data_IF_128781786398
#
_entry.id   IF_128781786398
#
_cell.length_a   1.000
_cell.length_b   1.000
_cell.length_c   1.000
_cell.angle_alpha   90.00
_cell.angle_beta   90.00
_cell.angle_gamma   90.00
#
_symmetry.space_group_name_H-M   'P 1'
#
loop_
_entity.id
_entity.type
_entity.pdbx_description
1 polymer ?
#
# COMPACT_ATOMS: atom_id res chain seq x y z
N UNK A 1 -31.47 -49.05 -50.03
CA UNK A 1 -32.62 -48.34 -48.99
C UNK A 1 -31.45 -48.22 -47.53
N UNK A 2 -31.08 -47.17 -46.95
CA UNK A 2 -30.10 -47.60 -45.65
C UNK A 2 -31.75 -47.21 -44.78
N UNK A 3 -31.85 -48.35 -43.83
CA UNK A 3 -32.03 -48.15 -42.27
C UNK A 3 -30.92 -48.06 -41.27
N UNK A 4 -31.05 -46.88 -40.47
CA UNK A 4 -30.13 -46.78 -39.27
C UNK A 4 -30.61 -47.29 -38.42
N UNK A 5 -29.78 -48.20 -37.59
CA UNK A 5 -30.51 -47.96 -36.08
C UNK A 5 -29.36 -48.57 -35.09
N UNK A 6 -29.67 -47.14 -34.26
CA UNK A 6 -28.56 -47.17 -33.09
C UNK A 6 -28.60 -47.66 -31.60
N UNK A 7 -27.66 -48.36 -31.31
CA UNK A 7 -27.67 -48.19 -29.40
C UNK A 7 -26.56 -48.31 -29.05
N UNK A 8 -25.45 -47.42 -28.79
CA UNK A 8 -25.13 -46.69 -27.15
C UNK A 8 -24.85 -47.88 -26.18
N UNK A 9 -23.58 -48.05 -26.26
CA UNK A 9 -22.97 -48.57 -25.41
C UNK A 9 -22.04 -47.70 -24.58
N UNK A 10 -22.34 -47.82 -23.07
CA UNK A 10 -21.43 -46.56 -22.02
C UNK A 10 -19.74 -46.33 -21.99
N UNK A 11 -19.81 -45.14 -21.52
CA UNK A 11 -18.51 -44.53 -21.58
C UNK A 11 -18.47 -44.14 -20.15
N UNK A 12 -17.59 -44.81 -19.20
CA UNK A 12 -17.48 -44.53 -18.00
C UNK A 12 -16.69 -43.12 -17.91
N UNK A 13 -17.14 -42.19 -17.46
CA UNK A 13 -16.21 -40.40 -17.06
C UNK A 13 -15.16 -41.11 -15.73
N UNK A 14 -14.40 -40.88 -15.99
CA UNK A 14 -13.60 -40.60 -14.61
C UNK A 14 -13.25 -39.31 -13.91
N UNK A 15 -13.79 -39.28 -12.79
CA UNK A 15 -14.17 -37.71 -12.22
C UNK A 15 -12.40 -37.79 -11.67
N UNK A 16 -11.76 -37.10 -12.32
CA UNK A 16 -10.66 -36.17 -11.73
C UNK A 16 -11.20 -35.20 -10.96
N UNK A 17 -10.52 -36.11 -10.19
CA UNK A 17 -11.11 -34.43 -8.39
C UNK A 17 -9.44 -34.44 -8.60
N UNK A 18 -9.58 -33.25 -9.02
CA UNK A 18 -8.49 -31.99 -9.37
C UNK A 18 -8.43 -31.52 -7.78
N UNK A 19 -7.71 -32.11 -6.56
CA UNK A 19 -7.04 -31.79 -5.55
C UNK A 19 -6.28 -30.46 -5.85
N UNK A 20 -7.25 -28.95 -6.29
CA UNK A 20 -6.05 -27.64 -6.46
C UNK A 20 -5.33 -27.82 -4.93
N UNK A 21 -4.55 -28.00 -4.40
CA UNK A 21 -3.22 -28.10 -3.56
C UNK A 21 -2.94 -26.19 -3.95
N UNK A 22 -3.98 -25.30 -3.61
CA UNK A 22 -3.54 -24.02 -3.08
C UNK A 22 -2.78 -23.95 -2.35
N UNK A 23 -1.24 -24.73 -2.35
CA UNK A 23 -0.34 -23.67 -1.30
C UNK A 23 0.04 -22.24 -1.70
N UNK A 24 -0.89 -21.55 -1.29
CA UNK A 24 -0.66 -20.01 -1.24
C UNK A 24 0.05 -20.09 0.02
N UNK A 25 1.62 -20.20 -1.10
CA UNK A 25 3.22 -20.06 -0.41
C UNK A 25 3.22 -18.16 -0.18
N UNK A 26 2.75 -17.92 0.82
CA UNK A 26 3.00 -16.24 0.95
C UNK A 26 4.16 -15.62 0.74
N UNK A 27 4.75 -15.72 -0.10
CA UNK A 27 5.91 -15.11 -0.37
C UNK A 27 5.32 -13.86 0.43
N UNK A 28 6.44 -13.69 1.73
CA UNK A 28 6.37 -12.74 2.29
C UNK A 28 6.74 -11.13 1.78
N UNK A 29 5.88 -10.73 0.94
CA UNK A 29 5.87 -9.42 -0.23
C UNK A 29 7.17 -8.48 0.98
N UNK A 30 8.42 -8.71 0.36
CA UNK A 30 9.41 -7.68 0.75
C UNK A 30 9.10 -6.21 0.60
N UNK A 31 7.94 -5.61 1.88
CA UNK A 31 7.95 -4.40 1.12
C UNK A 31 8.66 -3.49 1.42
N UNK A 32 8.44 -2.75 -0.01
CA UNK A 32 9.86 -1.37 -0.53
C UNK A 32 9.72 -0.40 0.55
N UNK A 33 10.38 -0.83 1.42
CA UNK A 33 9.89 0.65 2.64
C UNK A 33 10.68 1.93 2.31
N UNK A 34 9.83 2.61 1.94
CA UNK A 34 10.90 3.96 1.84
C UNK A 34 11.34 4.86 2.43
N UNK A 35 10.40 4.72 3.74
CA UNK A 35 10.77 5.66 4.90
C UNK A 35 10.26 5.44 6.21
N UNK A 36 11.18 5.18 7.52
CA UNK A 36 10.99 4.81 8.58
C UNK A 36 11.46 5.70 9.75
N UNK A 37 10.47 6.29 10.44
CA UNK A 37 10.46 7.37 11.58
C UNK A 37 11.77 7.23 12.80
N UNK A 38 11.45 5.69 13.41
CA UNK A 38 12.29 5.34 14.02
C UNK A 38 13.78 5.03 13.65
N UNK A 39 13.96 5.27 12.63
CA UNK A 39 15.50 5.13 11.85
C UNK A 39 15.80 6.59 12.19
N UNK A 40 14.74 7.64 12.08
CA UNK A 40 15.53 9.17 11.83
C UNK A 40 15.81 9.92 13.56
N UNK A 41 17.05 10.07 13.50
CA UNK A 41 17.41 10.58 14.61
C UNK A 41 17.49 12.33 14.90
N UNK A 42 17.20 13.43 13.90
CA UNK A 42 17.39 14.24 14.22
C UNK A 42 15.52 15.27 14.20
N UNK A 43 15.59 16.08 15.19
CA UNK A 43 14.77 17.01 15.22
C UNK A 43 14.69 18.03 13.87
N UNK A 44 13.36 17.98 13.46
CA UNK A 44 12.91 18.87 12.29
C UNK A 44 13.48 18.98 10.83
N UNK A 45 14.05 18.18 9.93
CA UNK A 45 14.83 17.88 8.80
C UNK A 45 13.30 17.47 8.04
N UNK A 46 12.92 18.14 7.11
CA UNK A 46 12.18 17.63 6.16
C UNK A 46 13.01 16.76 5.45
N UNK A 47 12.24 15.50 5.14
CA UNK A 47 12.96 14.57 4.30
C UNK A 47 12.28 14.48 3.12
N UNK A 48 13.31 14.22 2.25
CA UNK A 48 12.78 13.90 1.01
C UNK A 48 13.15 12.46 0.15
N UNK A 49 12.38 11.64 -0.57
CA UNK A 49 12.58 10.78 -1.19
C UNK A 49 12.44 10.29 -2.19
N UNK A 50 13.15 9.81 -3.21
CA UNK A 50 12.62 9.67 -4.54
C UNK A 50 11.85 8.23 -4.41
N UNK A 51 10.56 8.37 -5.02
CA UNK A 51 9.57 7.23 -5.15
C UNK A 51 8.98 7.44 -6.56
N UNK A 52 8.98 6.08 -7.32
CA UNK A 52 8.04 6.02 -8.64
C UNK A 52 6.69 5.25 -8.32
N UNK A 53 5.60 6.05 -8.28
CA UNK A 53 3.84 6.12 -7.19
C UNK A 53 2.97 5.09 -8.42
N UNK A 54 3.73 5.66 -9.57
CA UNK A 54 2.73 5.08 -10.43
C UNK A 54 3.27 4.32 -11.36
N UNK A 55 4.58 4.04 -11.31
CA UNK A 55 5.96 2.77 -12.48
C UNK A 55 5.55 3.54 -13.70
N UNK A 56 6.13 4.58 -13.97
CA UNK A 56 6.02 5.67 -15.34
C UNK A 56 7.52 6.09 -15.92
N UNK A 57 8.34 5.24 -14.49
CA UNK A 57 9.99 5.32 -15.34
C UNK A 57 10.43 6.85 -14.67
N UNK A 58 9.67 7.47 -14.24
CA UNK A 58 9.84 8.90 -13.83
C UNK A 58 9.59 9.25 -11.94
N UNK A 59 10.50 9.31 -11.52
CA UNK A 59 10.04 9.46 -9.60
C UNK A 59 9.37 11.09 -9.36
N UNK A 60 8.80 10.69 -8.51
CA UNK A 60 7.84 11.85 -7.68
C UNK A 60 8.99 11.67 -6.11
N UNK A 61 8.54 12.71 -5.66
CA UNK A 61 9.55 13.07 -4.42
C UNK A 61 8.41 13.10 -2.97
N UNK A 62 8.38 12.17 -2.24
CA UNK A 62 7.77 11.82 -0.73
C UNK A 62 8.84 12.82 -0.10
N UNK A 63 7.91 13.59 0.27
CA UNK A 63 8.41 14.80 1.25
C UNK A 63 8.00 14.70 2.86
N UNK A 64 8.57 14.39 3.67
CA UNK A 64 8.03 14.33 5.31
C UNK A 64 8.89 14.95 5.84
N UNK A 65 7.73 15.85 7.12
CA UNK A 65 8.04 16.06 8.22
C UNK A 65 8.29 15.30 9.30
N UNK A 66 9.21 14.81 10.24
CA UNK A 66 8.96 14.17 11.17
C UNK A 66 9.00 15.18 12.75
N UNK A 67 8.07 13.99 13.53
CA UNK A 67 7.95 14.63 14.71
C UNK A 67 8.13 13.53 16.00
N UNK A 68 8.89 13.80 17.16
CA UNK A 68 8.85 12.60 18.15
C UNK A 68 7.49 11.89 18.58
N UNK A 69 6.60 13.07 18.61
CA UNK A 69 5.32 12.13 18.96
C UNK A 69 4.40 12.18 18.22
N UNK A 70 2.99 11.77 18.26
CA UNK A 70 1.51 11.72 17.94
C UNK A 70 0.31 12.05 18.67
N UNK A 71 -0.41 13.25 18.39
CA UNK A 71 0.06 14.36 17.22
C UNK A 71 1.15 15.02 17.72
N UNK A 72 1.57 15.46 16.33
CA UNK A 72 2.90 16.66 16.54
C UNK A 72 2.43 17.34 17.76
N UNK A 73 3.36 18.40 18.66
CA UNK A 73 3.10 18.72 19.71
C UNK A 73 2.37 20.32 19.97
N UNK A 74 2.28 20.76 17.89
CA UNK A 74 1.59 21.65 18.08
C UNK A 74 -0.22 21.45 18.34
N UNK A 75 -0.50 20.34 18.85
CA UNK A 75 -1.96 19.71 18.91
C UNK A 75 -2.28 19.02 19.96
N UNK A 76 -3.10 19.37 21.45
CA UNK A 76 -3.22 19.27 22.37
C UNK A 76 -3.60 17.57 22.39
N UNK A 77 -3.40 16.87 23.23
CA UNK A 77 -4.27 15.42 23.02
C UNK A 77 -5.81 15.10 22.62
N UNK A 78 -6.71 16.12 23.39
CA UNK A 78 -7.96 16.29 23.28
C UNK A 78 -8.58 16.97 21.83
N UNK A 79 -7.85 17.98 21.57
CA UNK A 79 -8.08 18.37 19.87
C UNK A 79 -7.78 18.06 18.57
N UNK A 80 -7.00 16.90 18.77
CA UNK A 80 -6.52 16.53 17.24
C UNK A 80 -7.20 15.40 16.86
N UNK A 81 -8.63 14.67 17.56
CA UNK A 81 -8.55 13.29 17.32
C UNK A 81 -7.24 11.64 17.14
N UNK A 82 -6.69 12.26 18.00
CA UNK A 82 -5.49 11.01 17.63
C UNK A 82 -4.68 10.63 19.14
N UNK A 83 -5.24 9.28 19.85
CA UNK A 83 -4.37 8.71 20.74
C UNK A 83 -2.98 9.49 20.56
N UNK A 84 -2.94 10.38 21.79
CA UNK A 84 -1.21 10.65 22.09
C UNK A 84 -0.33 9.24 22.06
N UNK A 85 0.81 9.53 21.07
CA UNK A 85 1.68 8.35 21.05
C UNK A 85 3.35 9.52 21.56
N UNK A 86 3.76 8.31 22.52
CA UNK A 86 5.20 9.31 21.94
C UNK A 86 6.60 8.47 21.04
N UNK A 87 5.55 7.68 20.20
CA UNK A 87 5.98 6.99 19.38
C UNK A 87 6.48 8.00 17.61
N UNK A 88 7.66 7.92 17.39
CA UNK A 88 7.74 8.93 16.18
C UNK A 88 6.84 8.32 15.26
N UNK A 89 6.13 9.74 14.31
CA UNK A 89 5.76 9.92 13.47
C UNK A 89 6.47 10.66 12.26
N UNK A 90 5.71 10.87 10.79
CA UNK A 90 5.68 11.73 9.63
C UNK A 90 4.56 12.06 9.59
N UNK A 91 4.65 13.05 9.32
CA UNK A 91 3.46 13.67 8.32
C UNK A 91 3.91 14.10 6.43
N UNK A 92 3.77 13.10 5.72
CA UNK A 92 3.93 13.29 4.27
C UNK A 92 3.39 13.95 2.98
N UNK A 93 3.79 14.23 2.20
CA UNK A 93 3.61 14.69 1.14
C UNK A 93 4.16 14.22 -0.19
N UNK A 94 3.23 14.06 -1.38
CA UNK A 94 3.78 13.25 -2.95
C UNK A 94 4.33 14.66 -3.43
N UNK A 95 5.18 15.16 -3.87
CA UNK A 95 5.04 16.24 -5.24
C UNK A 95 5.73 15.40 -6.23
N UNK A 96 4.53 15.66 -7.11
CA UNK A 96 4.80 15.23 -8.91
C UNK A 96 5.92 16.24 -9.40
N UNK A 97 6.15 16.02 -10.74
CA UNK A 97 7.36 16.52 -11.40
C UNK A 97 6.75 18.16 -12.04
N UNK A 98 5.19 17.35 -12.16
CA UNK A 98 4.74 18.81 -12.01
C UNK A 98 4.40 20.15 -11.25
N UNK A 99 5.22 19.79 -10.21
CA UNK A 99 4.98 20.67 -8.82
C UNK A 99 3.61 20.20 -8.15
N UNK A 100 2.65 19.18 -8.64
CA UNK A 100 1.47 19.01 -7.89
C UNK A 100 1.54 18.45 -6.42
N UNK A 101 0.92 18.98 -5.29
CA UNK A 101 1.20 18.37 -4.07
C UNK A 101 -0.40 17.46 -3.98
N UNK A 102 -0.05 16.02 -3.56
CA UNK A 102 -0.58 15.06 -3.06
C UNK A 102 -0.55 14.99 -1.40
N UNK A 103 -1.40 15.04 -0.56
CA UNK A 103 -1.36 15.55 0.95
C UNK A 103 -1.25 13.60 1.24
N UNK A 104 -0.86 13.48 2.17
CA UNK A 104 -0.57 11.89 2.87
C UNK A 104 -1.65 12.29 4.30
N UNK A 105 -2.64 12.37 4.94
CA UNK A 105 -3.48 12.88 5.34
C UNK A 105 -3.29 11.81 6.81
N UNK A 106 -2.14 11.47 6.71
CA UNK A 106 -1.85 10.30 7.93
C UNK A 106 -0.83 10.74 8.42
N UNK A 107 -0.14 9.85 9.97
CA UNK A 107 0.75 10.33 10.15
C UNK A 107 1.30 8.55 10.54
N UNK A 108 2.27 8.54 10.07
CA UNK A 108 2.72 7.45 9.62
C UNK A 108 4.58 7.60 10.46
N UNK A 109 4.82 6.11 11.65
CA UNK A 109 5.68 6.12 11.32
C UNK A 109 6.73 5.31 10.87
N UNK A 110 5.95 4.73 9.43
CA UNK A 110 6.43 4.12 8.28
C UNK A 110 5.80 4.40 7.10
N UNK A 111 6.34 4.30 5.99
CA UNK A 111 5.94 4.30 4.68
C UNK A 111 6.46 3.52 3.91
N UNK A 112 5.46 2.57 3.17
CA UNK A 112 6.11 1.49 2.32
C UNK A 112 5.41 1.51 1.44
N UNK A 113 5.82 1.21 0.11
CA UNK A 113 5.22 0.75 -1.31
C UNK A 113 4.25 -0.44 -1.38
N UNK A 114 3.48 -0.30 -1.65
CA UNK A 114 2.47 -1.87 -2.22
C UNK A 114 3.21 -2.44 -3.77
N UNK A 115 2.90 -3.18 -4.20
CA UNK A 115 2.67 -3.90 -5.18
C UNK A 115 1.54 -3.18 -6.17
N UNK A 116 0.30 -3.54 -4.92
CA UNK A 116 -1.20 -3.05 -6.18
C UNK A 116 -1.11 -1.57 -6.39
N UNK A 117 -2.31 -1.44 -7.40
CA UNK A 117 -2.40 -0.29 -7.84
C UNK A 117 -4.00 -0.09 -7.29
N UNK A 118 -4.37 1.34 -7.50
CA UNK A 118 -5.47 1.41 -7.58
C UNK A 118 -5.63 2.80 -8.57
N UNK A 119 -6.45 2.69 -9.00
CA UNK A 119 -6.79 3.96 -10.01
C UNK A 119 -5.63 4.42 -10.79
N UNK A 120 -4.24 3.75 -10.63
CA UNK A 120 -2.86 4.02 -11.71
C UNK A 120 -2.01 3.90 -10.48
N UNK A 121 -1.78 4.61 -9.44
CA UNK A 121 -0.85 4.53 -8.26
C UNK A 121 -0.70 3.48 -7.89
N UNK A 122 0.09 3.16 -7.15
CA UNK A 122 0.43 2.16 -6.03
C UNK A 122 -0.08 2.67 -4.27
N UNK A 123 -0.71 1.50 -4.02
CA UNK A 123 -1.22 1.69 -2.65
C UNK A 123 -0.14 1.95 -1.66
N UNK A 124 -0.29 2.88 -0.58
CA UNK A 124 1.01 2.69 0.35
C UNK A 124 0.56 2.29 1.68
N UNK A 125 1.85 1.67 2.27
CA UNK A 125 1.39 0.81 3.88
C UNK A 125 1.97 2.01 4.79
N UNK A 126 1.00 2.36 5.35
CA UNK A 126 1.60 3.26 6.66
C UNK A 126 1.29 2.21 7.87
N UNK A 127 2.56 2.61 8.14
CA UNK A 127 2.95 1.89 9.64
C UNK A 127 2.90 -0.17 9.15
N UNK A 128 2.29 -0.57 10.03
CA UNK A 128 2.11 -1.99 9.80
C UNK A 128 1.38 -2.71 9.26
N UNK A 129 -0.33 -1.99 9.55
CA UNK A 129 -1.57 -2.58 9.08
C UNK A 129 -2.64 -1.68 8.10
N UNK A 130 -2.04 -0.35 8.25
CA UNK A 130 -2.76 0.98 7.73
C UNK A 130 -2.49 0.68 6.20
N UNK A 131 -3.19 -0.16 5.03
CA UNK A 131 -3.20 0.44 3.92
C UNK A 131 -3.94 1.62 3.35
N UNK A 132 -2.99 2.46 2.91
CA UNK A 132 -3.87 3.96 2.07
C UNK A 132 -3.73 3.78 0.92
N UNK A 133 -5.23 3.48 0.43
CA UNK A 133 -5.48 2.85 -1.09
C UNK A 133 -5.98 4.23 -1.65
N UNK A 134 -5.41 4.68 -2.84
CA UNK A 134 -5.49 5.68 -3.78
C UNK A 134 -6.91 5.69 -4.62
N UNK A 135 -7.91 6.74 -4.36
CA UNK A 135 -9.78 6.86 -4.82
C UNK A 135 -9.32 7.46 -5.91
N UNK A 136 -8.79 7.80 -6.82
CA UNK A 136 -8.29 8.68 -7.66
C UNK A 136 -8.24 10.26 -7.46
N UNK A 137 -8.46 10.77 -5.87
CA UNK A 137 -8.00 11.70 -5.81
C UNK A 137 -7.23 12.24 -4.34
N UNK A 138 -7.37 11.32 -3.54
CA UNK A 138 -6.44 11.18 -2.35
C UNK A 138 -6.36 9.69 -1.93
N UNK A 139 -5.56 9.61 -1.08
CA UNK A 139 -5.26 8.36 -0.25
C UNK A 139 -6.51 8.04 0.79
N UNK A 140 -6.74 6.98 1.16
CA UNK A 140 -7.61 6.86 2.53
C UNK A 140 -7.53 5.30 2.89
N UNK A 141 -7.87 5.37 3.76
CA UNK A 141 -7.35 3.75 4.89
C UNK A 141 -8.54 2.68 4.85
#
# INVERSE_FOLDING_TARGET
>A
MQKIALRIGIALSIMAASSFNYAATSKIQKLNVILDATTLSTDSDEISRPLDINDDGISETLNCTYSPSTPPAACGKDDCGYTASDAPTMACSIMTPDNSRINIDYFCSKISLMKEKNHGLHDLLCDEDTILRWNGTRYEG
#
